data_IF_294536576194
#
_entry.id   IF_294536576194
#
_cell.length_a   1.000
_cell.length_b   1.000
_cell.length_c   1.000
_cell.angle_alpha   90.00
_cell.angle_beta   90.00
_cell.angle_gamma   90.00
#
_symmetry.space_group_name_H-M   'P 1'
#
loop_
_entity.id
_entity.type
_entity.pdbx_description
1 polymer ?
#
# COMPACT_ATOMS: atom_id res chain seq x y z
N UNK A 1 3.57 9.23 18.73
CA UNK A 1 3.37 8.15 17.59
C UNK A 1 4.83 8.39 16.83
N UNK A 2 5.13 9.23 16.22
CA UNK A 2 6.16 9.34 14.89
C UNK A 2 7.36 9.18 15.81
N UNK A 3 7.72 9.63 17.16
CA UNK A 3 8.65 9.30 17.83
C UNK A 3 9.04 7.72 18.12
N UNK A 4 8.38 7.37 18.37
CA UNK A 4 8.61 5.65 18.95
C UNK A 4 8.84 4.64 17.36
N UNK A 5 7.95 5.45 16.16
CA UNK A 5 8.49 4.94 14.61
C UNK A 5 10.24 5.45 14.80
N UNK A 6 10.58 6.22 14.70
CA UNK A 6 11.89 7.14 14.82
C UNK A 6 12.95 5.84 15.86
N UNK A 7 12.34 5.81 16.95
CA UNK A 7 13.14 5.15 18.33
C UNK A 7 13.83 3.73 17.90
N UNK A 8 12.49 2.93 17.28
CA UNK A 8 12.75 1.48 16.64
C UNK A 8 13.60 1.59 15.44
N UNK A 9 13.23 2.66 15.08
CA UNK A 9 14.05 2.41 13.57
C UNK A 9 15.95 3.05 14.38
N UNK A 10 16.25 3.52 15.09
CA UNK A 10 17.45 4.04 15.22
C UNK A 10 17.86 2.59 16.01
N UNK A 11 16.98 2.21 17.02
CA UNK A 11 17.50 0.94 17.51
C UNK A 11 17.81 -0.62 16.53
N UNK A 12 17.22 -0.24 15.07
CA UNK A 12 16.96 -1.16 14.46
C UNK A 12 15.96 -2.43 14.96
N UNK A 13 14.84 -2.16 15.21
CA UNK A 13 14.06 -3.02 15.77
C UNK A 13 12.94 -3.18 15.19
N UNK A 14 13.00 -3.39 13.83
CA UNK A 14 11.80 -3.55 13.12
C UNK A 14 10.44 -4.57 13.63
N UNK A 15 10.66 -5.74 14.34
CA UNK A 15 9.40 -6.17 15.11
C UNK A 15 9.04 -5.43 16.13
N UNK A 16 9.39 -4.74 16.79
CA UNK A 16 9.11 -3.76 17.98
C UNK A 16 8.29 -2.48 17.06
N UNK A 17 8.54 -1.94 16.12
CA UNK A 17 8.38 -1.36 15.29
C UNK A 17 6.82 -1.91 14.66
N UNK A 18 6.66 -2.96 14.25
CA UNK A 18 5.22 -3.55 13.30
C UNK A 18 4.41 -3.56 14.95
N UNK A 19 4.99 -4.27 16.14
CA UNK A 19 4.10 -4.35 17.22
C UNK A 19 3.23 -3.07 17.77
N UNK A 20 4.19 -1.71 17.93
CA UNK A 20 3.76 -0.71 18.15
C UNK A 20 2.87 -0.10 17.15
N UNK A 21 2.65 -0.57 16.34
CA UNK A 21 1.79 0.32 14.92
C UNK A 21 1.21 0.27 15.12
N UNK A 22 0.90 -1.86 15.18
CA UNK A 22 -0.52 -2.15 15.23
C UNK A 22 -0.92 -2.11 16.11
N UNK A 23 -0.43 -2.00 17.75
CA UNK A 23 -1.30 -1.42 18.78
C UNK A 23 -1.88 -0.02 18.66
N UNK A 24 -1.12 1.14 18.37
CA UNK A 24 -1.33 2.50 18.79
C UNK A 24 -2.41 2.21 17.13
N UNK A 25 -2.39 2.15 16.14
CA UNK A 25 -3.43 1.82 15.41
C UNK A 25 -4.51 1.52 16.23
N UNK A 26 -4.90 0.31 16.87
CA UNK A 26 -5.93 -0.14 17.56
C UNK A 26 -6.24 0.65 18.92
N UNK A 27 -5.55 1.39 19.66
CA UNK A 27 -6.01 2.01 20.67
C UNK A 27 -7.10 3.22 20.16
N UNK A 28 -8.23 2.89 20.90
CA UNK A 28 -9.06 4.28 21.36
C UNK A 28 -8.73 5.57 21.70
N UNK A 29 -9.44 6.63 20.94
CA UNK A 29 -9.13 8.15 21.29
C UNK A 29 -8.48 8.44 20.66
N UNK A 30 -7.57 8.11 19.21
CA UNK A 30 -6.26 8.49 18.88
C UNK A 30 -6.48 9.69 17.72
N UNK A 31 -6.35 10.96 17.62
CA UNK A 31 -6.30 11.90 16.52
C UNK A 31 -5.77 10.88 15.58
N UNK A 32 -6.74 11.31 14.22
CA UNK A 32 -7.09 10.65 12.11
C UNK A 32 -5.30 11.35 12.21
N UNK A 33 -4.99 12.05 12.55
CA UNK A 33 -4.06 12.80 12.08
C UNK A 33 -2.84 12.35 12.52
N UNK A 34 -3.06 11.65 14.08
CA UNK A 34 -1.28 11.39 14.74
C UNK A 34 -1.35 9.83 14.23
N UNK A 35 -2.29 9.43 13.64
CA UNK A 35 -2.47 7.69 13.13
C UNK A 35 -1.81 8.07 11.66
N UNK A 36 -1.78 9.17 10.16
CA UNK A 36 -1.90 9.41 9.39
C UNK A 36 -0.33 9.57 9.52
N UNK A 37 0.17 10.60 10.63
CA UNK A 37 1.49 10.93 10.42
C UNK A 37 2.21 9.83 10.67
N UNK A 38 2.08 8.78 11.89
CA UNK A 38 2.97 7.93 11.76
C UNK A 38 2.47 6.82 10.94
N UNK A 39 1.74 6.25 9.80
CA UNK A 39 1.72 5.17 8.94
C UNK A 39 2.62 6.11 7.78
N UNK A 40 2.99 7.43 7.39
CA UNK A 40 3.55 8.43 6.11
C UNK A 40 5.33 7.96 6.47
N UNK A 41 4.95 8.03 8.15
CA UNK A 41 6.88 8.15 8.71
C UNK A 41 7.60 6.77 8.34
N UNK A 42 5.86 6.03 8.95
CA UNK A 42 6.56 3.90 8.65
C UNK A 42 6.58 3.91 7.11
N UNK A 43 5.21 4.28 5.90
CA UNK A 43 6.10 4.46 4.52
C UNK A 43 7.42 4.49 4.50
N UNK A 44 7.73 5.78 4.88
CA UNK A 44 8.92 6.42 4.04
C UNK A 44 10.52 5.42 4.68
N UNK A 45 9.95 4.90 6.11
CA UNK A 45 11.17 3.78 6.62
C UNK A 45 11.09 2.32 5.82
N UNK A 46 9.89 2.03 5.02
CA UNK A 46 10.13 0.78 3.99
C UNK A 46 10.90 0.86 2.80
N UNK A 47 12.09 2.47 2.50
CA UNK A 47 12.53 1.79 1.35
C UNK A 47 14.08 1.96 2.73
N UNK A 48 14.00 1.89 3.45
CA UNK A 48 15.42 2.08 4.51
C UNK A 48 16.05 0.75 5.05
N UNK A 49 14.95 0.13 4.84
CA UNK A 49 14.67 -1.51 5.29
C UNK A 49 16.31 -2.19 5.02
N UNK A 50 16.52 -2.77 5.82
CA UNK A 50 18.11 -3.49 5.32
C UNK A 50 17.73 -4.45 4.70
N UNK A 51 16.95 -5.55 4.84
CA UNK A 51 16.13 -6.83 3.88
C UNK A 51 14.96 -6.60 3.22
N UNK A 52 14.70 -7.54 2.54
CA UNK A 52 13.48 -7.77 1.78
C UNK A 52 12.12 -8.05 2.83
N UNK A 53 12.68 -9.56 3.52
CA UNK A 53 11.96 -9.94 4.38
C UNK A 53 11.35 -8.99 5.69
N UNK A 54 12.44 -7.96 5.73
CA UNK A 54 11.45 -6.96 6.93
C UNK A 54 10.55 -6.04 6.42
N UNK A 55 11.09 -5.84 4.89
CA UNK A 55 10.64 -4.86 3.94
C UNK A 55 9.01 -5.58 3.59
N UNK A 56 9.39 -6.73 3.10
CA UNK A 56 7.71 -7.50 3.44
C UNK A 56 6.86 -7.17 4.51
N UNK A 57 7.34 -7.89 5.43
CA UNK A 57 6.17 -7.51 7.03
C UNK A 57 6.10 -5.85 7.25
N UNK A 58 6.87 -5.26 7.41
CA UNK A 58 6.28 -3.77 7.51
C UNK A 58 5.40 -3.17 6.57
N UNK A 59 5.23 -4.18 5.28
CA UNK A 59 4.11 -3.36 4.31
C UNK A 59 3.27 -4.21 4.75
N UNK A 60 2.92 -5.31 4.59
CA UNK A 60 1.80 -6.17 5.09
C UNK A 60 1.31 -5.58 6.37
N UNK A 61 2.19 -5.29 7.05
CA UNK A 61 1.68 -4.81 8.55
C UNK A 61 0.73 -3.49 8.47
N UNK A 62 1.52 -2.44 7.78
CA UNK A 62 0.66 -1.25 7.54
C UNK A 62 -0.76 -1.02 6.35
N UNK A 63 0.06 -2.37 5.68
CA UNK A 63 -1.55 -2.52 4.70
C UNK A 63 -2.75 -3.01 6.01
N UNK A 64 -2.37 -3.54 6.99
CA UNK A 64 -3.28 -4.93 8.02
C UNK A 64 -3.88 -3.77 8.83
N UNK A 65 -2.86 -2.66 9.23
CA UNK A 65 -3.27 -1.16 9.64
C UNK A 65 -3.91 0.11 9.05
N UNK A 66 -3.97 0.13 7.79
CA UNK A 66 -4.70 0.59 6.87
C UNK A 66 -6.43 0.84 6.83
N UNK A 67 -6.26 -1.09 6.79
CA UNK A 67 -7.62 -1.37 6.07
C UNK A 67 -8.88 -0.76 6.99
N UNK A 68 -9.78 -0.35 6.29
CA UNK A 68 -11.11 0.39 6.59
C UNK A 68 -11.13 1.59 7.19
N UNK A 69 -9.63 2.36 6.66
CA UNK A 69 -9.42 3.70 7.47
C UNK A 69 -8.89 4.51 5.79
N UNK A 70 -10.41 5.61 5.81
CA UNK A 70 -10.91 6.65 4.87
C UNK A 70 -9.35 7.26 4.41
N UNK A 71 -9.20 7.83 5.44
CA UNK A 71 -8.02 8.67 5.96
C UNK A 71 -6.27 8.53 5.39
N UNK A 72 -6.46 7.06 5.67
CA UNK A 72 -4.92 6.44 5.02
C UNK A 72 -5.34 5.54 3.71
N UNK A 73 -6.37 5.83 2.98
CA UNK A 73 -6.31 4.89 1.35
C UNK A 73 -5.19 5.41 0.59
N UNK A 74 -5.00 6.35 0.32
CA UNK A 74 -3.76 6.68 -0.53
C UNK A 74 -2.62 5.44 0.11
N UNK A 75 -2.09 5.68 1.30
CA UNK A 75 -0.86 5.05 1.68
C UNK A 75 -1.22 3.91 1.33
N UNK A 76 -2.33 3.03 2.39
CA UNK A 76 -2.57 1.85 1.49
C UNK A 76 -2.53 0.98 0.15
N UNK A 77 -2.96 2.00 -1.06
CA UNK A 77 -3.00 1.72 -2.39
C UNK A 77 -1.23 1.83 -2.65
N UNK A 78 -0.68 2.94 -2.31
CA UNK A 78 0.89 2.65 -2.48
C UNK A 78 1.68 1.55 -2.15
N UNK A 79 1.08 1.31 -0.77
CA UNK A 79 2.10 0.27 0.21
C UNK A 79 2.33 -1.04 -0.91
N UNK A 80 0.17 -1.41 -1.35
CA UNK A 80 0.10 -2.29 -2.45
C UNK A 80 0.68 -2.28 -3.72
N UNK A 81 0.92 -1.66 -4.41
CA UNK A 81 1.56 -0.95 -5.14
C UNK A 81 3.12 -1.83 -5.30
N UNK A 82 3.84 -0.86 -4.49
CA UNK A 82 5.05 -1.42 -4.23
C UNK A 82 4.90 -2.95 -3.81
N UNK A 83 3.94 -3.96 -2.88
CA UNK A 83 4.12 -5.21 -2.64
C UNK A 83 3.96 -6.31 -4.16
N UNK A 84 2.83 -5.70 -4.75
CA UNK A 84 2.59 -6.11 -5.97
C UNK A 84 4.38 -5.98 -6.95
N UNK A 85 5.01 -5.08 -7.00
CA UNK A 85 5.97 -4.61 -8.01
C UNK A 85 7.19 -5.70 -7.05
N UNK A 86 7.36 -5.96 -5.92
CA UNK A 86 8.07 -6.82 -5.43
C UNK A 86 7.90 -8.52 -5.91
N UNK A 87 6.30 -8.45 -5.81
CA UNK A 87 5.89 -10.04 -6.40
C UNK A 87 6.46 -9.93 -7.75
N UNK A 88 6.07 -8.99 -8.19
CA UNK A 88 6.47 -9.46 -9.86
C UNK A 88 8.07 -9.44 -9.72
N UNK A 89 8.75 -8.51 -9.58
CA UNK A 89 10.53 -9.32 -9.09
C UNK A 89 10.55 -10.65 -8.86
N UNK A 90 10.11 -11.08 -8.09
CA UNK A 90 10.41 -12.86 -7.92
C UNK A 90 9.45 -13.84 -8.63
N UNK A 91 9.60 -13.17 -10.05
CA UNK A 91 8.53 -13.77 -11.06
C UNK A 91 6.84 -14.30 -10.57
N UNK A 92 6.40 -14.01 -9.79
CA UNK A 92 5.20 -13.89 -8.91
C UNK A 92 3.89 -13.29 -9.69
N UNK A 93 3.96 -13.02 -10.96
CA UNK A 93 3.21 -11.62 -11.93
C UNK A 93 1.58 -12.44 -11.49
N UNK A 94 1.04 -13.35 -10.72
CA UNK A 94 -0.31 -13.77 -10.42
C UNK A 94 -0.99 -13.23 -9.48
N UNK A 95 -0.08 -13.50 -8.26
CA UNK A 95 -0.21 -13.06 -6.87
C UNK A 95 0.21 -11.08 -6.70
N UNK A 96 1.25 -10.60 -7.79
CA UNK A 96 0.98 -9.44 -7.59
C UNK A 96 -0.24 -8.62 -8.51
N UNK A 97 -0.85 -9.22 -10.02
CA UNK A 97 -2.25 -9.16 -10.15
C UNK A 97 -3.20 -9.25 -9.58
N UNK A 98 -3.60 -10.15 -8.89
CA UNK A 98 -4.46 -10.70 -7.69
C UNK A 98 -4.47 -9.54 -7.14
N UNK A 99 -3.25 -8.95 -6.02
CA UNK A 99 -3.16 -8.09 -4.97
C UNK A 99 -3.59 -6.44 -5.54
N UNK A 100 -3.10 -6.11 -6.65
CA UNK A 100 -3.00 -4.91 -7.06
C UNK A 100 -5.11 -4.65 -7.64
N UNK A 101 -5.24 -5.96 -8.08
CA UNK A 101 -6.59 -5.52 -8.59
C UNK A 101 -7.73 -5.63 -7.39
N UNK A 102 -7.50 -5.80 -6.19
CA UNK A 102 -8.23 -6.01 -5.07
C UNK A 102 -8.53 -4.24 -4.69
N UNK A 103 -7.49 -3.27 -5.31
CA UNK A 103 -7.59 -1.59 -4.88
C UNK A 103 -8.22 -1.52 -5.57
N UNK A 104 -10.26 -1.25 -5.77
CA UNK A 104 -10.92 -0.14 -6.16
C UNK A 104 -10.58 1.18 -6.56
N UNK A 105 -9.38 1.75 -6.97
CA UNK A 105 -9.24 2.99 -6.89
C UNK A 105 -9.46 3.88 -7.22
N UNK A 106 -10.65 3.61 -8.25
CA UNK A 106 -11.85 4.56 -9.24
C UNK A 106 -12.24 5.12 -8.16
N UNK A 107 -13.38 4.26 -6.91
CA UNK A 107 -13.60 4.40 -5.74
C UNK A 107 -13.04 5.64 -4.41
N UNK A 108 -11.80 5.87 -4.92
CA UNK A 108 -10.85 6.61 -3.93
C UNK A 108 -11.36 8.02 -4.00
N UNK A 109 -12.05 9.21 -3.33
CA UNK A 109 -12.05 9.99 -3.12
C UNK A 109 -11.32 11.27 -3.20
N UNK A 110 -9.83 10.22 -2.14
CA UNK A 110 -8.82 11.50 -1.88
C UNK A 110 -7.58 11.60 -2.96
N UNK A 111 -7.72 10.31 -3.96
CA UNK A 111 -6.94 10.39 -4.49
C UNK A 111 -6.70 11.12 -6.21
N UNK A 112 -5.78 11.70 -5.85
CA UNK A 112 -5.26 12.72 -7.81
C UNK A 112 -5.39 11.45 -9.28
N UNK A 113 -6.69 12.72 -9.75
CA UNK A 113 -7.08 11.98 -11.11
C UNK A 113 -5.62 10.99 -11.99
N UNK A 114 -4.40 11.43 -11.69
CA UNK A 114 -3.08 11.28 -12.71
C UNK A 114 -3.10 10.00 -11.95
N UNK A 115 -2.85 9.64 -10.37
CA UNK A 115 -2.54 9.38 -9.53
C UNK A 115 -3.33 7.53 -9.92
N UNK A 116 -4.68 8.01 -9.74
CA UNK A 116 -5.51 6.53 -10.14
C UNK A 116 -5.57 6.01 -11.38
N UNK A 117 -5.19 6.87 -12.27
CA UNK A 117 -4.92 6.72 -13.77
C UNK A 117 -3.74 5.54 -13.76
N UNK A 118 -2.88 6.28 -13.25
CA UNK A 118 -1.54 5.38 -13.14
C UNK A 118 -1.64 3.87 -12.37
N UNK A 119 -2.42 3.75 -11.45
CA UNK A 119 -3.14 2.85 -10.90
C UNK A 119 -3.69 1.74 -11.57
N UNK A 120 -4.62 2.18 -12.93
CA UNK A 120 -5.47 1.27 -13.38
C UNK A 120 -4.98 0.73 -14.62
N UNK A 121 -3.54 1.89 -15.14
CA UNK A 121 -3.17 1.38 -16.13
C UNK A 121 -1.93 -0.05 -15.96
N UNK A 122 -1.74 0.59 -14.60
CA UNK A 122 -0.47 -0.87 -13.94
C UNK A 122 -1.59 -1.91 -13.60
N UNK A 123 -2.95 -2.23 -13.50
CA UNK A 123 -3.83 -3.39 -13.35
C UNK A 123 -3.86 -3.92 -14.43
N UNK A 124 -4.11 -3.09 -15.69
CA UNK A 124 -4.29 -3.61 -17.33
C UNK A 124 -2.84 -4.36 -17.77
N UNK A 125 -1.20 -3.36 -17.26
CA UNK A 125 -0.47 -4.09 -17.48
C UNK A 125 -0.21 -5.46 -16.93
N UNK A 126 -0.36 -5.80 -15.26
CA UNK A 126 -0.28 -6.87 -15.19
C UNK A 126 -1.17 -8.29 -15.69
N UNK A 127 -2.88 -7.73 -16.18
CA UNK A 127 -3.52 -8.42 -16.86
C UNK A 127 -3.14 -9.14 -17.50
N UNK A 128 -2.68 -8.30 -18.59
CA UNK A 128 -2.30 -8.56 -19.91
C UNK A 128 -1.08 -9.45 -19.85
N UNK A 129 -0.19 -9.65 -18.72
CA UNK A 129 1.22 -10.53 -18.53
C UNK A 129 0.84 -11.68 -17.75
N UNK A 130 -0.60 -11.94 -17.10
CA UNK A 130 -1.43 -13.28 -17.05
C UNK A 130 -2.05 -13.55 -18.21
N UNK A 131 -2.28 -12.78 -19.52
CA UNK A 131 -3.42 -13.05 -20.57
C UNK A 131 -4.43 -13.23 -20.17
N UNK A 132 -4.81 -12.25 -19.49
CA UNK A 132 -6.49 -11.98 -18.69
C UNK A 132 -6.43 -10.74 -19.40
N UNK A 133 -7.13 -10.83 -20.96
CA UNK A 133 -7.96 -9.77 -21.69
C UNK A 133 -9.45 -9.54 -21.45
N UNK A 134 -9.99 -10.62 -20.78
CA UNK A 134 -11.23 -9.95 -20.05
C UNK A 134 -11.38 -9.14 -19.04
N UNK A 135 -10.37 -9.28 -18.03
CA UNK A 135 -10.70 -8.26 -16.98
C UNK A 135 -9.57 -6.51 -17.32
N UNK A 136 -9.16 -6.93 -18.26
CA UNK A 136 -8.19 -6.10 -19.44
C UNK A 136 -8.97 -4.93 -19.64
N UNK A 137 -10.21 -5.63 -20.46
CA UNK A 137 -11.36 -4.71 -21.04
C UNK A 137 -12.20 -4.29 -19.90
N UNK A 138 -12.77 -4.99 -18.90
CA UNK A 138 -13.23 -4.03 -18.21
C UNK A 138 -12.66 -3.03 -17.24
N UNK A 139 -11.05 -3.13 -16.83
CA UNK A 139 -10.70 -2.21 -16.22
C UNK A 139 -10.47 -1.13 -17.27
N UNK A 140 -10.36 -1.36 -18.65
CA UNK A 140 -10.54 -0.17 -19.53
C UNK A 140 -11.44 0.66 -19.57
N UNK A 141 -12.42 0.14 -19.47
CA UNK A 141 -13.94 0.66 -19.18
C UNK A 141 -14.20 1.79 -18.19
N UNK A 142 -13.24 1.42 -16.76
CA UNK A 142 -12.57 2.54 -15.81
C UNK A 142 -12.48 3.97 -15.79
N UNK A 143 -11.36 3.69 -16.87
CA UNK A 143 -10.52 4.70 -17.29
C UNK A 143 -11.72 6.26 -17.91
N UNK A 144 -11.96 7.14 -17.49
CA UNK A 144 -12.51 7.95 -17.56
C UNK A 144 -11.83 9.11 -18.34
N UNK A 145 -12.00 9.22 -19.72
CA UNK A 145 -11.02 9.92 -20.90
C UNK A 145 -11.56 11.80 -20.91
N UNK A 146 -12.94 11.88 -20.33
CA UNK A 146 -13.43 12.80 -20.18
C UNK A 146 -12.88 13.69 -19.31
N UNK A 147 -11.90 14.98 -19.74
CA UNK A 147 -11.46 15.62 -18.74
C UNK A 147 -12.72 16.51 -18.19
#
# INVERSE_FOLDING_TARGET
>A
LVAIVKYCYAGKQWELLNEHVVTLSKRRSQLKQAITKMVQEAYELVEKTPDLDTKLKLIETLRNVTTGKIFVENERARLTKKLSDIYESQGKTKEAAEILQELQVETYGTMDRREKLEFLLEQMRLCLAKHDYIRTQIISKKINIKS
#
